data_IF_107443723456
#
_entry.id   IF_107443723456
#
_cell.length_a   1.000
_cell.length_b   1.000
_cell.length_c   1.000
_cell.angle_alpha   90.00
_cell.angle_beta   90.00
_cell.angle_gamma   90.00
#
_symmetry.space_group_name_H-M   'P 1'
#
loop_
_entity.id
_entity.type
_entity.pdbx_description
1 polymer ?
#
# COMPACT_ATOMS: atom_id res chain seq x y z
N UNK A 1 1.99 9.08 -16.92
CA UNK A 1 3.55 9.36 -15.86
C UNK A 1 3.72 9.09 -15.13
N UNK A 2 4.66 8.15 -14.30
CA UNK A 2 4.31 7.38 -13.38
C UNK A 2 4.48 8.18 -12.22
N UNK A 3 3.85 7.69 -11.01
CA UNK A 3 3.33 8.62 -9.63
C UNK A 3 4.55 8.51 -9.15
N UNK A 4 4.41 9.89 -8.54
CA UNK A 4 5.37 9.83 -7.35
C UNK A 4 5.39 9.36 -6.23
N UNK A 5 4.66 9.16 -5.69
CA UNK A 5 3.81 8.11 -4.27
C UNK A 5 4.39 6.60 -4.95
N UNK A 6 3.70 6.58 -5.97
CA UNK A 6 4.58 5.47 -5.98
C UNK A 6 6.12 4.98 -6.18
N UNK A 7 6.77 5.77 -6.93
CA UNK A 7 7.94 5.53 -6.36
C UNK A 7 8.46 5.69 -5.24
N UNK A 8 7.64 6.61 -4.64
CA UNK A 8 8.55 6.49 -3.53
C UNK A 8 7.96 4.94 -2.93
N UNK A 9 6.92 4.26 -3.11
CA UNK A 9 6.48 2.93 -2.19
C UNK A 9 7.79 2.35 -3.25
N UNK A 10 8.08 2.18 -4.10
CA UNK A 10 9.31 1.04 -4.75
C UNK A 10 10.47 1.96 -4.52
N UNK A 11 10.88 3.01 -3.79
CA UNK A 11 12.32 3.12 -3.03
C UNK A 11 12.13 2.44 -1.72
N UNK A 12 10.64 1.94 -1.25
CA UNK A 12 10.84 1.93 0.09
C UNK A 12 10.88 0.70 0.12
N UNK A 13 10.89 -0.27 -1.05
CA UNK A 13 10.67 -1.85 -0.96
C UNK A 13 12.34 -2.20 -1.20
N UNK A 14 12.81 -0.97 -1.76
CA UNK A 14 14.12 -1.02 -2.16
C UNK A 14 14.75 -1.41 -1.07
N UNK A 15 14.76 -0.14 -0.16
CA UNK A 15 15.41 0.34 1.31
C UNK A 15 15.01 -1.22 2.14
N UNK A 16 14.04 -1.48 2.27
CA UNK A 16 13.40 -2.69 3.10
C UNK A 16 14.10 -3.73 3.05
N UNK A 17 14.47 -4.42 1.31
CA UNK A 17 15.09 -5.15 1.50
C UNK A 17 16.32 -5.08 1.28
N UNK A 18 17.17 -4.35 1.61
CA UNK A 18 18.44 -4.10 2.57
C UNK A 18 18.92 -3.90 3.14
N UNK A 19 17.38 -3.36 3.87
CA UNK A 19 17.54 -3.53 6.26
C UNK A 19 16.89 -5.02 6.08
N UNK A 20 16.80 -5.89 4.86
CA UNK A 20 15.96 -7.21 5.30
C UNK A 20 14.87 -7.22 6.42
N UNK A 21 13.96 -6.17 6.38
CA UNK A 21 12.77 -5.75 6.95
C UNK A 21 11.69 -6.34 6.20
N UNK A 22 11.36 -7.71 6.34
CA UNK A 22 10.75 -8.68 6.24
C UNK A 22 9.08 -8.55 5.85
N UNK A 23 8.94 -7.76 7.54
CA UNK A 23 7.07 -7.24 7.38
C UNK A 23 7.21 -6.29 6.90
N UNK A 24 7.94 -5.24 6.34
CA UNK A 24 8.07 -3.96 5.69
C UNK A 24 7.53 -4.24 4.56
N UNK A 25 8.82 -4.88 4.36
CA UNK A 25 8.40 -5.51 2.90
C UNK A 25 7.73 -6.24 1.92
N UNK A 26 6.83 -7.03 3.17
CA UNK A 26 5.33 -7.76 2.40
C UNK A 26 4.63 -6.94 2.66
N UNK A 27 4.57 -5.72 3.51
CA UNK A 27 3.40 -4.59 3.40
C UNK A 27 3.51 -3.85 2.26
N UNK A 28 4.45 -3.46 1.91
CA UNK A 28 4.80 -2.59 0.42
C UNK A 28 4.63 -3.32 -0.86
N UNK A 29 4.96 -4.46 -1.06
CA UNK A 29 4.84 -5.55 -1.81
C UNK A 29 3.16 -5.64 -1.98
N UNK A 30 2.18 -5.96 -0.87
CA UNK A 30 1.34 -5.40 -1.12
C UNK A 30 0.20 -4.55 -1.74
N UNK A 31 1.10 -3.63 -0.92
CA UNK A 31 0.27 -1.98 -1.61
C UNK A 31 0.17 -2.36 -3.00
N UNK A 32 1.58 -2.39 -3.56
CA UNK A 32 2.11 -2.35 -4.70
C UNK A 32 0.91 -3.08 -5.46
N UNK A 33 0.83 -4.36 -5.07
CA UNK A 33 -0.01 -5.08 -5.99
C UNK A 33 -1.47 -4.65 -5.94
N UNK A 34 -2.23 -3.94 -4.56
CA UNK A 34 -3.49 -3.21 -4.71
C UNK A 34 -3.24 -2.44 -5.44
N UNK A 35 -2.55 -1.31 -5.87
CA UNK A 35 -2.74 -0.45 -6.57
C UNK A 35 -2.35 -0.97 -8.16
N UNK A 36 -1.71 -2.20 -7.92
CA UNK A 36 -2.06 -2.02 -10.26
C UNK A 36 -3.13 -2.74 -10.06
N UNK A 37 -3.92 -3.78 -8.94
CA UNK A 37 -5.18 -4.34 -9.42
C UNK A 37 -6.21 -3.31 -9.42
N UNK A 38 -6.20 -2.29 -8.69
CA UNK A 38 -7.34 -0.97 -8.51
C UNK A 38 -6.83 -0.56 -10.74
N UNK A 39 -5.93 -0.32 -10.74
CA UNK A 39 -5.83 0.39 -12.09
C UNK A 39 -5.70 -0.69 -13.37
N UNK A 40 -5.61 -1.65 -13.06
CA UNK A 40 -6.06 -2.68 -13.87
C UNK A 40 -7.83 -2.83 -14.22
N UNK A 41 -8.16 -2.70 -12.64
CA UNK A 41 -9.88 -3.23 -12.58
C UNK A 41 -10.87 -2.12 -13.20
N UNK A 42 -10.17 -0.57 -13.10
CA UNK A 42 -10.68 0.51 -13.50
C UNK A 42 -10.43 0.81 -14.51
N UNK A 43 -9.51 0.02 -15.31
CA UNK A 43 -9.04 0.78 -16.94
C UNK A 43 -8.37 2.29 -16.71
N UNK A 44 -7.67 2.47 -15.40
CA UNK A 44 -6.81 3.71 -15.44
C UNK A 44 -5.78 3.38 -15.00
N UNK A 45 -4.51 4.68 -15.63
CA UNK A 45 -3.40 4.56 -15.14
C UNK A 45 -3.06 5.15 -13.82
N UNK A 46 -1.97 4.29 -13.13
CA UNK A 46 -1.86 4.50 -12.04
C UNK A 46 -1.30 6.05 -11.65
N UNK A 47 -1.91 7.06 -10.85
CA UNK A 47 -1.87 8.31 -10.88
C UNK A 47 -1.56 8.52 -9.05
N UNK A 48 -1.31 9.38 -8.93
CA UNK A 48 -1.51 9.77 -7.24
C UNK A 48 -2.31 9.82 -6.63
N UNK A 49 -3.50 9.86 -7.31
CA UNK A 49 -4.82 9.84 -6.85
C UNK A 49 -5.80 8.63 -6.42
N UNK A 50 -5.13 7.48 -7.36
CA UNK A 50 -5.22 5.90 -6.73
C UNK A 50 -4.55 5.40 -5.82
N UNK A 51 -2.91 5.88 -6.00
CA UNK A 51 -2.50 5.41 -5.28
C UNK A 51 -2.74 6.01 -3.52
N UNK A 52 -2.71 7.12 -3.66
CA UNK A 52 -3.34 7.41 -2.41
C UNK A 52 -4.83 6.97 -1.72
N UNK A 53 -5.37 6.82 -2.80
CA UNK A 53 -6.85 5.95 -2.34
C UNK A 53 -6.68 4.41 -1.97
N UNK A 54 -5.81 3.75 -2.33
CA UNK A 54 -5.49 2.39 -2.04
C UNK A 54 -5.19 2.57 -0.62
N UNK A 55 -3.58 3.68 0.11
CA UNK A 55 -3.17 3.38 1.48
C UNK A 55 -4.27 4.12 2.38
N UNK A 56 -5.43 5.02 1.58
CA UNK A 56 -6.28 5.28 2.70
C UNK A 56 -7.38 3.99 2.78
N UNK A 57 -7.66 3.39 2.43
CA UNK A 57 -8.72 2.14 2.08
C UNK A 57 -7.85 1.23 2.98
N UNK A 58 -6.20 0.84 2.47
CA UNK A 58 -5.36 0.26 3.59
C UNK A 58 -5.44 0.63 5.26
N UNK A 59 -5.06 1.84 5.52
CA UNK A 59 -5.30 2.29 6.74
C UNK A 59 -6.69 2.47 7.52
N UNK A 60 -7.22 2.43 6.51
CA UNK A 60 -8.94 2.30 7.14
C UNK A 60 -9.17 0.75 7.64
N UNK A 61 -8.58 -0.02 6.95
CA UNK A 61 -9.22 -1.38 7.35
C UNK A 61 -8.04 -2.07 8.15
N UNK A 62 -6.70 -1.17 8.83
CA UNK A 62 -6.13 -1.17 10.01
C UNK A 62 -6.13 -1.16 10.99
N UNK A 63 -6.93 0.06 10.71
CA UNK A 63 -7.85 0.87 12.06
C UNK A 63 -8.80 0.42 12.27
N UNK A 64 -9.98 -0.45 11.77
CA UNK A 64 -10.90 -1.15 11.76
C UNK A 64 -10.60 -2.23 13.03
N UNK A 65 -9.49 -3.32 12.29
CA UNK A 65 -9.38 -4.36 12.60
C UNK A 65 -8.52 -4.10 14.21
N UNK A 66 -7.95 -2.96 14.59
CA UNK A 66 -6.77 -2.47 15.57
C UNK A 66 -8.62 -2.50 16.82
N UNK A 67 -9.85 -1.48 16.53
CA UNK A 67 -10.32 -0.98 16.78
C UNK A 67 -11.42 -2.74 17.92
N UNK A 68 -11.39 -3.81 16.50
CA UNK A 68 -11.86 -5.01 17.20
C UNK A 68 -11.21 -5.75 17.80
N UNK A 69 -9.93 -5.76 17.76
CA UNK A 69 -9.32 -6.49 18.60
C UNK A 69 -9.49 -6.12 19.51
N UNK A 70 -9.22 -4.35 20.25
CA UNK A 70 -9.62 -3.81 21.39
C UNK A 70 -10.57 -3.39 22.25
N UNK A 71 -11.67 -3.90 21.24
CA UNK A 71 -13.11 -4.38 21.79
C UNK A 71 -13.53 -5.73 22.35
N UNK A 72 -13.51 -6.22 21.76
CA UNK A 72 -13.36 -8.06 21.35
C UNK A 72 -12.53 -8.40 22.62
N UNK A 73 -11.63 -7.77 23.55
CA UNK A 73 -10.41 -8.35 23.87
C UNK A 73 -10.76 -8.07 25.44
#
# INVERSE_FOLDING_TARGET
MASDVLQKILDDIKSAMKARDTETLGTLRTLHSDIKNVSINSGVEISDEIVLDVLAKSLKQKNEAIEMLKNGG
#
